data_IF_467089295784
#
_entry.id   IF_467089295784
#
_cell.length_a   1.000
_cell.length_b   1.000
_cell.length_c   1.000
_cell.angle_alpha   90.00
_cell.angle_beta   90.00
_cell.angle_gamma   90.00
#
_symmetry.space_group_name_H-M   'P 1'
#
loop_
_entity.id
_entity.type
_entity.pdbx_description
1 polymer ?
#
# COMPACT_ATOMS: atom_id res chain seq x y z
N UNK A 1 -19.76 46.50 -28.76
CA UNK A 1 -19.43 46.36 -27.13
C UNK A 1 -19.83 44.76 -27.05
N UNK A 2 -21.36 44.39 -27.15
CA UNK A 2 -21.42 43.22 -26.93
C UNK A 2 -20.66 41.88 -27.80
N UNK A 3 -20.58 42.13 -28.95
CA UNK A 3 -19.81 41.40 -29.69
C UNK A 3 -18.13 40.53 -28.85
N UNK A 4 -17.15 41.78 -28.16
CA UNK A 4 -16.16 41.85 -27.12
C UNK A 4 -16.56 40.98 -26.10
N UNK A 5 -17.54 40.72 -25.63
CA UNK A 5 -17.97 40.16 -24.52
C UNK A 5 -18.25 38.82 -24.84
N UNK A 6 -19.12 38.05 -25.82
CA UNK A 6 -18.97 37.15 -26.52
C UNK A 6 -18.23 36.38 -26.70
N UNK A 7 -16.97 37.12 -27.73
CA UNK A 7 -15.23 36.95 -27.67
C UNK A 7 -14.82 36.13 -26.41
N UNK A 8 -14.61 36.92 -25.40
CA UNK A 8 -14.29 36.70 -24.47
C UNK A 8 -15.25 35.31 -23.56
N UNK A 9 -16.39 35.46 -23.66
CA UNK A 9 -16.93 34.44 -23.17
C UNK A 9 -16.22 33.21 -23.76
N UNK A 10 -16.22 33.25 -25.55
CA UNK A 10 -15.50 32.09 -25.87
C UNK A 10 -14.31 31.68 -25.54
N UNK A 11 -13.33 32.59 -25.32
CA UNK A 11 -12.45 32.20 -24.74
C UNK A 11 -12.16 31.70 -24.02
N UNK A 12 -12.95 32.00 -22.29
CA UNK A 12 -13.00 31.34 -21.37
C UNK A 12 -13.69 29.70 -21.55
N UNK A 13 -14.78 29.58 -22.14
CA UNK A 13 -15.05 28.52 -22.20
C UNK A 13 -14.04 27.50 -23.24
N UNK A 14 -13.43 28.14 -24.43
CA UNK A 14 -12.58 26.87 -24.70
C UNK A 14 -11.51 27.13 -23.82
N UNK A 15 -10.70 27.80 -22.93
CA UNK A 15 -9.96 27.85 -21.77
C UNK A 15 -10.59 26.39 -20.96
N UNK A 16 -11.79 26.84 -20.26
CA UNK A 16 -12.46 25.59 -18.97
C UNK A 16 -12.59 24.36 -19.89
N UNK A 17 -12.99 24.56 -21.24
CA UNK A 17 -12.61 22.96 -22.13
C UNK A 17 -11.48 22.15 -22.12
N UNK A 18 -9.94 22.72 -22.31
CA UNK A 18 -9.11 22.22 -22.22
C UNK A 18 -8.51 21.74 -20.76
N UNK A 19 -8.94 22.82 -20.05
CA UNK A 19 -8.35 22.51 -18.30
C UNK A 19 -9.26 21.63 -18.18
N UNK A 20 -10.35 20.93 -18.52
CA UNK A 20 -11.41 19.96 -17.66
C UNK A 20 -10.87 18.86 -18.62
N UNK A 21 -10.37 19.13 -20.13
CA UNK A 21 -9.82 17.85 -20.77
C UNK A 21 -8.32 17.34 -20.26
N UNK A 22 -7.32 18.36 -19.88
CA UNK A 22 -6.29 18.36 -19.04
C UNK A 22 -6.33 17.43 -17.86
N UNK A 23 -7.44 18.01 -16.61
CA UNK A 23 -7.86 17.46 -15.59
C UNK A 23 -8.35 15.71 -15.62
N UNK A 24 -9.21 15.64 -16.82
CA UNK A 24 -9.31 14.13 -17.14
C UNK A 24 -8.36 13.17 -17.64
N UNK A 25 -7.49 13.67 -18.55
CA UNK A 25 -6.09 12.65 -18.90
C UNK A 25 -5.55 12.90 -17.78
N UNK A 26 -4.95 13.55 -16.91
CA UNK A 26 -4.40 13.67 -15.66
C UNK A 26 -4.75 12.65 -14.79
N UNK A 27 -6.08 12.85 -14.43
CA UNK A 27 -6.60 11.30 -13.45
C UNK A 27 -6.71 10.44 -13.94
N UNK A 28 -7.09 10.26 -15.28
CA UNK A 28 -6.69 8.64 -15.83
C UNK A 28 -5.04 8.33 -16.27
N UNK A 29 -4.31 9.24 -16.24
CA UNK A 29 -2.71 8.51 -16.14
C UNK A 29 -2.39 8.53 -14.27
N UNK A 30 -2.66 9.16 -13.63
CA UNK A 30 -2.71 8.89 -12.13
C UNK A 30 -3.63 7.64 -11.72
N UNK A 31 -4.72 7.00 -12.36
CA UNK A 31 -5.10 5.99 -12.06
C UNK A 31 -4.56 5.07 -12.51
N UNK A 32 -4.07 5.00 -14.14
CA UNK A 32 -3.50 4.11 -14.07
C UNK A 32 -2.16 3.54 -13.98
N UNK A 33 -1.12 4.71 -13.21
CA UNK A 33 0.13 4.67 -12.79
C UNK A 33 -0.05 3.76 -11.23
N UNK A 34 -1.18 4.39 -10.62
CA UNK A 34 -1.82 3.56 -9.22
C UNK A 34 -2.14 1.97 -9.41
N UNK A 35 -2.92 1.54 -10.23
CA UNK A 35 -2.91 0.41 -10.65
C UNK A 35 -1.89 -0.41 -11.26
N UNK A 36 -0.87 -0.19 -11.85
CA UNK A 36 -0.18 -0.97 -12.25
C UNK A 36 1.04 -1.03 -11.19
N UNK A 37 1.65 -0.32 -10.32
CA UNK A 37 1.74 -0.14 -9.01
C UNK A 37 1.24 -0.99 -8.26
N UNK A 38 0.09 -1.24 -7.56
CA UNK A 38 -0.78 -2.23 -7.16
C UNK A 38 -0.43 -3.36 -7.41
N UNK A 39 -1.07 -4.22 -8.89
CA UNK A 39 -0.75 -5.22 -9.29
C UNK A 39 1.07 -5.46 -9.16
N UNK A 40 1.78 -4.68 -9.26
CA UNK A 40 3.45 -5.10 -9.25
C UNK A 40 3.43 -5.40 -7.77
N UNK A 41 3.15 -4.72 -6.89
CA UNK A 41 3.02 -4.59 -5.53
C UNK A 41 2.72 -6.33 -4.80
N UNK A 42 1.17 -6.34 -5.50
CA UNK A 42 0.37 -7.64 -5.23
C UNK A 42 1.55 -9.01 -5.60
N UNK A 43 1.71 -9.17 -7.01
CA UNK A 43 3.05 -10.14 -7.44
C UNK A 43 3.93 -10.04 -6.52
N UNK A 44 4.88 -9.26 -6.14
CA UNK A 44 6.13 -8.94 -5.66
C UNK A 44 5.54 -9.47 -4.14
N UNK A 45 4.80 -9.34 -3.42
CA UNK A 45 4.55 -9.46 -2.35
C UNK A 45 4.00 -10.92 -2.06
N UNK A 46 3.46 -11.71 -3.05
CA UNK A 46 3.46 -13.08 -3.42
C UNK A 46 4.36 -13.64 -4.00
N UNK A 47 5.46 -13.41 -4.69
CA UNK A 47 6.90 -13.85 -4.58
C UNK A 47 7.85 -13.81 -3.12
N UNK A 48 7.58 -13.02 -2.38
CA UNK A 48 8.49 -12.64 -1.23
C UNK A 48 7.77 -13.21 -0.28
N UNK A 49 6.54 -13.35 -0.41
CA UNK A 49 5.80 -14.15 1.08
C UNK A 49 6.03 -15.79 0.37
N UNK A 50 6.04 -16.09 -1.28
CA UNK A 50 6.67 -17.48 -1.05
C UNK A 50 8.24 -17.98 -0.63
N UNK A 51 9.11 -16.94 -1.22
CA UNK A 51 10.47 -17.28 -0.78
C UNK A 51 10.39 -17.14 0.82
N UNK A 52 9.97 -15.89 1.37
CA UNK A 52 9.79 -16.75 3.22
C UNK A 52 9.43 -17.25 4.17
N UNK A 53 8.04 -18.26 2.65
CA UNK A 53 7.95 -19.43 3.13
C UNK A 53 9.39 -20.38 3.90
N UNK A 54 10.02 -20.58 2.39
CA UNK A 54 10.84 -21.20 1.98
C UNK A 54 12.23 -21.12 3.16
N UNK A 55 12.60 -19.74 3.26
CA UNK A 55 13.34 -18.84 4.37
C UNK A 55 13.37 -20.08 5.50
N UNK A 56 11.31 -19.56 6.15
CA UNK A 56 11.07 -20.29 7.54
C UNK A 56 11.57 -21.76 7.76
N UNK A 57 11.38 -22.50 6.64
CA UNK A 57 11.17 -24.07 6.46
C UNK A 57 12.87 -24.04 6.61
N UNK A 58 13.87 -23.59 5.97
CA UNK A 58 15.45 -23.27 6.17
C UNK A 58 15.74 -23.27 7.77
N UNK A 59 15.56 -22.38 7.76
CA UNK A 59 15.66 -22.30 9.39
C UNK A 59 15.35 -22.85 10.42
N UNK A 60 14.21 -23.75 10.14
CA UNK A 60 13.45 -24.56 11.11
C UNK A 60 14.41 -25.76 10.86
N UNK A 61 14.59 -26.07 9.97
CA UNK A 61 15.84 -27.59 9.41
C UNK A 61 17.44 -27.18 10.11
N UNK A 62 17.48 -25.82 10.31
CA UNK A 62 19.06 -25.53 10.50
C UNK A 62 18.65 -25.57 12.27
N UNK A 63 18.09 -25.06 12.67
CA UNK A 63 17.73 -25.23 14.21
C UNK A 63 17.29 -26.69 14.75
N UNK A 64 17.14 -27.45 13.75
CA UNK A 64 16.47 -29.32 13.85
C UNK A 64 18.17 -29.71 14.43
N UNK A 65 19.16 -29.59 13.28
CA UNK A 65 20.26 -30.28 13.03
C UNK A 65 20.94 -29.22 14.38
N UNK A 66 21.05 -28.17 14.98
CA UNK A 66 21.72 -27.89 15.82
C UNK A 66 21.29 -28.37 17.04
N UNK A 67 20.17 -28.40 17.54
CA UNK A 67 18.84 -28.91 18.62
C UNK A 67 19.23 -30.62 18.58
N UNK A 68 19.93 -31.36 17.69
CA UNK A 68 19.82 -32.84 17.28
C UNK A 68 18.59 -33.49 17.39
N UNK A 69 17.27 -32.73 16.79
CA UNK A 69 16.38 -33.34 17.08
C UNK A 69 14.88 -32.60 15.82
N UNK A 70 14.76 -33.82 15.15
CA UNK A 70 13.61 -33.97 14.59
C UNK A 70 12.82 -32.69 13.94
N UNK A 71 11.77 -31.98 15.25
CA UNK A 71 11.31 -31.49 15.44
C UNK A 71 10.74 -30.02 16.10
N UNK A 72 12.03 -29.74 16.75
CA UNK A 72 12.32 -28.66 17.68
C UNK A 72 12.63 -27.34 16.83
N UNK A 73 13.14 -27.70 16.03
CA UNK A 73 12.99 -26.06 15.38
C UNK A 73 11.85 -25.60 14.89
N UNK A 74 11.20 -26.82 14.08
CA UNK A 74 10.20 -26.41 13.82
C UNK A 74 8.74 -25.48 14.97
N UNK A 75 9.05 -26.18 16.47
CA UNK A 75 8.34 -25.98 17.26
C UNK A 75 8.77 -24.40 17.77
N UNK A 76 10.24 -24.24 17.61
CA UNK A 76 10.66 -22.86 17.78
C UNK A 76 9.81 -21.47 17.14
N UNK A 77 10.38 -21.75 15.73
CA UNK A 77 9.87 -21.10 14.81
C UNK A 77 8.36 -20.95 14.49
N UNK A 78 7.37 -21.64 14.98
CA UNK A 78 6.13 -21.50 14.96
C UNK A 78 5.72 -20.86 16.38
N UNK A 79 5.94 -21.10 17.36
CA UNK A 79 6.44 -20.01 18.83
C UNK A 79 6.74 -18.84 18.32
N UNK A 80 7.87 -18.48 17.33
CA UNK A 80 8.26 -16.96 16.95
C UNK A 80 7.68 -16.14 16.16
N UNK A 81 6.69 -16.96 15.05
CA UNK A 81 5.19 -16.75 14.22
C UNK A 81 4.52 -16.26 15.05
N UNK A 82 3.88 -17.02 16.00
CA UNK A 82 2.74 -16.85 16.69
C UNK A 82 2.70 -15.68 17.39
N UNK A 83 4.15 -15.76 18.43
CA UNK A 83 4.05 -14.38 19.23
C UNK A 83 4.07 -13.40 18.21
N UNK A 84 4.49 -13.37 16.76
CA UNK A 84 4.43 -11.91 16.34
C UNK A 84 3.18 -11.62 15.67
N UNK A 85 2.22 -13.05 15.85
CA UNK A 85 0.58 -12.72 15.49
C UNK A 85 -0.15 -12.01 16.89
N UNK A 86 0.38 -12.43 17.90
CA UNK A 86 -0.70 -11.99 19.35
C UNK A 86 0.02 -10.70 19.12
N UNK A 87 1.29 -10.07 19.00
CA UNK A 87 2.11 -9.11 19.61
C UNK A 87 0.96 -7.66 18.23
N UNK A 88 0.73 -8.73 16.93
CA UNK A 88 -0.36 -7.60 15.93
C UNK A 88 -1.50 -7.37 15.99
N UNK A 89 -1.84 -8.45 16.69
CA UNK A 89 -3.47 -8.46 17.15
C UNK A 89 -3.69 -7.51 18.09
N UNK A 90 -2.80 -7.41 19.45
CA UNK A 90 -3.09 -6.62 20.16
C UNK A 90 -3.00 -4.77 19.87
N UNK A 91 -1.69 -5.24 18.61
CA UNK A 91 -1.36 -3.55 18.09
C UNK A 91 -2.45 -3.39 17.47
N UNK A 92 -3.65 -3.44 17.50
CA UNK A 92 -4.56 -3.03 16.72
C UNK A 92 -5.49 -1.92 17.05
N UNK A 93 -5.51 -1.87 18.54
CA UNK A 93 -5.78 -0.44 19.11
C UNK A 93 -5.05 0.44 18.91
N UNK A 94 -3.75 0.20 19.16
CA UNK A 94 -2.80 0.98 18.95
C UNK A 94 -2.44 1.95 17.35
N UNK A 95 -2.76 0.73 16.35
CA UNK A 95 -2.67 1.43 14.57
C UNK A 95 -3.72 2.14 14.92
N UNK A 96 -5.02 1.92 15.11
CA UNK A 96 -6.27 2.51 14.80
C UNK A 96 -6.30 4.18 15.52
N UNK A 97 -5.46 4.19 17.02
CA UNK A 97 -5.25 5.55 17.09
C UNK A 97 -3.76 6.51 16.02
N UNK A 98 -2.83 5.84 15.41
CA UNK A 98 -2.02 6.54 14.75
C UNK A 98 -2.71 6.84 13.83
N UNK A 99 -3.54 5.86 13.06
CA UNK A 99 -4.12 6.53 11.93
C UNK A 99 -5.04 7.50 11.60
N UNK A 100 -5.95 7.39 12.91
CA UNK A 100 -6.74 8.39 12.98
C UNK A 100 -5.98 9.67 13.29
N UNK A 101 -4.57 10.17 14.27
CA UNK A 101 -3.93 10.71 14.74
C UNK A 101 -3.23 11.77 13.08
N UNK A 102 -2.73 10.47 12.55
CA UNK A 102 -2.40 11.10 10.58
C UNK A 102 -3.42 12.23 10.20
N UNK A 103 -5.18 10.94 9.94
CA UNK A 103 -5.93 11.84 8.89
C UNK A 103 -6.27 13.00 10.07
N UNK A 104 -5.85 13.17 10.98
CA UNK A 104 -6.08 14.56 11.71
C UNK A 104 -5.05 15.39 11.26
N UNK A 105 -3.87 15.09 10.92
CA UNK A 105 -2.92 15.98 10.12
C UNK A 105 -3.17 16.31 9.10
N UNK A 106 -3.20 15.51 8.67
CA UNK A 106 -3.30 15.58 6.90
C UNK A 106 -4.77 16.90 6.86
N UNK A 107 -6.05 16.06 7.53
CA UNK A 107 -6.91 17.28 7.19
C UNK A 107 -7.64 18.21 8.04
N UNK A 108 -6.44 18.34 9.27
CA UNK A 108 -6.45 20.07 9.51
C UNK A 108 -5.36 20.89 8.93
N UNK A 109 -4.56 20.62 8.31
CA UNK A 109 -3.90 21.44 7.60
C UNK A 109 -4.38 21.94 5.99
N UNK A 110 -5.59 21.68 5.87
CA UNK A 110 -6.46 22.50 4.36
C UNK A 110 -7.31 23.20 5.54
#
# INVERSE_FOLDING_TARGET
MIEKIEEIRDYLYKYLEARLDLFKTEAQEQIENIVIQIIYLVVLLLLVSLTGIFVFIMLAVLLNEWLDSRYWGFAIVFGLLLIKTIVWIRAGGWVNNIVRRLLYHIFKKN
#
